data_IF_425333550950
#
_entry.id   IF_425333550950
#
_cell.length_a   1.000
_cell.length_b   1.000
_cell.length_c   1.000
_cell.angle_alpha   90.00
_cell.angle_beta   90.00
_cell.angle_gamma   90.00
#
_symmetry.space_group_name_H-M   'P 1'
#
loop_
_entity.id
_entity.type
_entity.pdbx_description
1 polymer ?
#
# COMPACT_ATOMS: atom_id res chain seq x y z
N UNK A 1 -4.92 -19.11 17.60
CA UNK A 1 -5.88 -18.88 16.78
C UNK A 1 -6.86 -17.06 16.26
N UNK A 2 -6.66 -16.85 15.10
CA UNK A 2 -7.17 -15.39 14.56
C UNK A 2 -8.92 -15.46 15.13
N UNK A 3 -9.13 -13.81 15.33
CA UNK A 3 -10.73 -13.47 15.00
C UNK A 3 -11.10 -13.52 13.51
N UNK A 4 -12.08 -13.44 13.44
CA UNK A 4 -12.82 -13.41 12.13
C UNK A 4 -12.19 -11.99 11.60
N UNK A 5 -12.53 -10.96 12.05
CA UNK A 5 -11.95 -9.52 11.29
C UNK A 5 -10.62 -9.56 11.67
N UNK A 6 -9.67 -10.55 11.93
CA UNK A 6 -8.16 -10.22 11.54
C UNK A 6 -8.12 -11.04 10.66
N UNK A 7 -8.53 -12.51 10.29
CA UNK A 7 -8.62 -13.53 8.70
C UNK A 7 -8.83 -12.11 7.57
N UNK A 8 -9.90 -11.17 7.87
CA UNK A 8 -10.39 -10.66 7.12
C UNK A 8 -9.58 -9.37 6.29
N UNK A 9 -8.94 -8.97 7.38
CA UNK A 9 -7.66 -7.76 7.27
C UNK A 9 -6.52 -9.11 6.89
N UNK A 10 -6.14 -10.13 6.98
CA UNK A 10 -4.95 -10.79 6.37
C UNK A 10 -5.36 -10.83 5.28
N UNK A 11 -6.26 -11.53 4.86
CA UNK A 11 -7.20 -11.63 3.45
C UNK A 11 -6.70 -10.44 2.30
N UNK A 12 -7.01 -9.30 3.26
CA UNK A 12 -6.66 -8.17 2.41
C UNK A 12 -5.61 -7.52 2.43
N UNK A 13 -5.07 -7.65 3.54
CA UNK A 13 -3.51 -6.96 3.27
C UNK A 13 -2.71 -8.50 2.00
N UNK A 14 -2.94 -9.33 1.72
CA UNK A 14 -2.24 -10.68 1.43
C UNK A 14 -2.92 -10.16 -0.65
N UNK A 15 -4.40 -9.39 -0.57
CA UNK A 15 -4.75 -9.59 -1.45
C UNK A 15 -4.15 -8.36 -2.41
N UNK A 16 -3.75 -7.33 -1.76
CA UNK A 16 -2.67 -6.16 -1.91
C UNK A 16 -1.53 -6.44 -2.33
N UNK A 17 -0.83 -7.25 -1.28
CA UNK A 17 0.87 -7.70 -1.65
C UNK A 17 0.67 -8.27 -2.83
N UNK A 18 0.14 -9.56 -3.07
CA UNK A 18 -0.14 -10.72 -4.60
C UNK A 18 -0.45 -9.46 -5.51
N UNK A 19 -1.41 -8.48 -5.36
CA UNK A 19 -1.24 -7.34 -6.78
C UNK A 19 0.05 -6.82 -6.84
N UNK A 20 0.59 -6.19 -6.21
CA UNK A 20 1.29 -5.57 -6.30
C UNK A 20 2.72 -6.37 -6.96
N UNK A 21 2.69 -7.88 -6.71
CA UNK A 21 3.92 -8.63 -7.10
C UNK A 21 3.68 -9.16 -8.73
N UNK A 22 2.57 -9.49 -8.59
CA UNK A 22 2.12 -10.06 -9.89
C UNK A 22 1.83 -9.05 -11.04
N UNK A 23 1.44 -7.64 -10.81
CA UNK A 23 1.44 -6.23 -12.26
C UNK A 23 3.13 -5.84 -12.32
N UNK A 24 3.74 -5.96 -11.05
CA UNK A 24 5.04 -5.75 -11.60
C UNK A 24 5.70 -6.66 -12.01
N UNK A 25 5.48 -8.10 -11.76
CA UNK A 25 6.22 -9.18 -12.65
C UNK A 25 5.71 -9.33 -13.63
N UNK A 26 4.77 -8.87 -14.53
CA UNK A 26 4.55 -8.59 -15.68
C UNK A 26 5.10 -8.17 -16.11
N UNK A 27 5.20 -6.48 -15.54
CA UNK A 27 5.77 -5.30 -16.26
C UNK A 27 7.31 -5.80 -16.51
N UNK A 28 7.72 -5.96 -15.37
CA UNK A 28 9.48 -6.46 -15.43
C UNK A 28 10.17 -7.68 -16.77
N UNK A 29 9.25 -8.53 -16.60
CA UNK A 29 9.49 -9.97 -17.38
C UNK A 29 9.29 -9.24 -18.84
N UNK A 30 8.36 -8.59 -19.43
CA UNK A 30 8.36 -7.92 -20.72
C UNK A 30 9.14 -6.93 -21.27
N UNK A 31 9.39 -6.21 -20.56
CA UNK A 31 10.36 -4.89 -20.65
C UNK A 31 12.03 -4.76 -20.33
N UNK A 32 12.03 -6.16 -19.22
CA UNK A 32 13.45 -6.39 -18.52
C UNK A 32 13.72 -5.08 -17.50
N UNK A 33 15.37 -4.72 -17.89
CA UNK A 33 15.68 -3.38 -16.95
C UNK A 33 14.53 -2.10 -17.14
N UNK A 34 13.86 -1.78 -18.13
CA UNK A 34 12.89 -0.49 -18.24
C UNK A 34 11.98 -0.82 -17.88
N UNK A 35 11.28 -2.29 -17.75
CA UNK A 35 10.58 -2.74 -16.95
C UNK A 35 10.56 -2.40 -15.48
N UNK A 36 12.10 -2.48 -14.66
CA UNK A 36 12.16 -2.32 -13.71
C UNK A 36 11.93 -1.01 -12.78
N UNK A 37 12.59 -0.16 -14.40
CA UNK A 37 12.46 1.06 -13.77
C UNK A 37 11.16 1.90 -13.81
N UNK A 38 9.79 1.30 -14.65
CA UNK A 38 8.82 1.56 -14.48
C UNK A 38 8.39 1.37 -13.27
N UNK A 39 8.46 0.12 -12.47
CA UNK A 39 8.20 -0.58 -11.56
C UNK A 39 8.40 0.75 -10.29
N UNK A 40 9.71 1.00 -10.02
CA UNK A 40 10.46 1.58 -9.09
C UNK A 40 9.80 3.15 -9.19
N UNK A 41 9.84 3.67 -10.16
CA UNK A 41 9.02 4.88 -10.20
C UNK A 41 7.23 5.09 -10.02
N UNK A 42 6.60 3.85 -10.69
CA UNK A 42 5.41 4.00 -10.55
C UNK A 42 5.15 3.76 -8.52
N UNK A 43 6.21 2.89 -7.98
CA UNK A 43 5.88 2.83 -6.49
C UNK A 43 6.19 4.10 -5.84
N UNK A 44 7.64 4.70 -6.25
CA UNK A 44 7.74 6.11 -6.09
C UNK A 44 6.36 6.87 -6.04
N UNK A 45 5.63 7.54 -6.99
CA UNK A 45 4.90 8.12 -7.42
C UNK A 45 3.92 7.45 -6.58
N UNK A 46 3.20 6.21 -5.97
CA UNK A 46 2.27 5.74 -4.87
C UNK A 46 2.86 5.95 -3.92
N UNK A 47 3.98 5.87 -3.50
CA UNK A 47 4.32 6.51 -1.88
C UNK A 47 4.57 8.00 -1.82
N UNK A 48 4.49 8.60 -2.90
CA UNK A 48 4.29 9.91 -2.67
C UNK A 48 2.54 10.42 -2.37
N UNK A 49 2.16 9.92 -3.29
CA UNK A 49 0.40 9.87 -3.39
C UNK A 49 -0.05 9.50 -1.40
N UNK A 50 0.21 8.39 -1.17
CA UNK A 50 0.03 7.95 0.33
C UNK A 50 0.15 8.73 1.27
N UNK A 51 1.63 9.27 0.87
CA UNK A 51 2.28 10.26 1.88
C UNK A 51 1.66 11.57 2.15
N UNK A 52 0.94 11.88 0.94
CA UNK A 52 0.73 13.22 1.14
C UNK A 52 -1.30 13.44 1.55
N UNK A 53 -1.73 12.12 0.99
CA UNK A 53 -3.29 11.71 1.64
C UNK A 53 -3.02 11.81 3.12
N UNK A 54 -2.35 10.72 3.81
CA UNK A 54 -1.92 10.55 5.05
C UNK A 54 -1.70 12.16 5.78
N UNK A 55 -0.68 12.96 5.07
CA UNK A 55 -0.71 14.41 5.69
C UNK A 55 -1.70 15.26 5.84
N UNK A 56 -2.57 15.35 4.70
CA UNK A 56 -3.95 15.59 4.47
C UNK A 56 -4.92 15.24 5.62
N UNK A 57 -4.93 13.85 5.73
CA UNK A 57 -5.99 13.50 6.58
C UNK A 57 -5.32 13.80 8.54
N UNK A 58 -3.83 14.00 8.84
CA UNK A 58 -3.67 14.51 9.83
C UNK A 58 -3.64 16.16 10.06
N UNK A 59 -3.52 17.09 9.09
CA UNK A 59 -3.98 18.07 9.50
C UNK A 59 -5.39 18.25 9.66
N UNK A 60 -6.34 17.79 8.42
CA UNK A 60 -7.37 17.85 8.76
C UNK A 60 -8.40 17.10 10.59
N UNK A 61 -7.40 16.98 10.50
CA UNK A 61 -7.61 16.07 12.30
C UNK A 61 -7.19 17.13 13.47
N UNK A 62 -6.63 18.30 12.83
CA UNK A 62 -6.03 19.07 13.68
C UNK A 62 -4.01 17.97 14.46
N UNK A 63 -3.53 16.95 13.88
CA UNK A 63 -2.55 16.57 14.34
C UNK A 63 -1.48 17.36 13.40
N UNK A 64 -0.33 17.40 14.75
CA UNK A 64 1.42 17.64 13.81
C UNK A 64 1.48 16.86 12.99
N UNK A 65 2.40 17.48 12.33
CA UNK A 65 3.00 16.16 10.96
C UNK A 65 4.80 15.76 11.44
N UNK A 66 4.60 15.03 12.18
CA UNK A 66 6.20 14.58 12.56
C UNK A 66 5.94 13.07 12.39
N UNK A 67 7.35 12.55 13.37
CA UNK A 67 7.33 11.13 13.38
C UNK A 67 6.44 10.55 14.50
N UNK A 68 6.48 11.06 15.56
CA UNK A 68 5.17 10.70 16.48
C UNK A 68 3.94 10.47 16.52
N UNK A 69 3.16 11.30 15.11
CA UNK A 69 1.97 11.43 14.53
C UNK A 69 2.15 10.16 13.48
N UNK A 70 2.97 10.27 12.54
CA UNK A 70 2.73 9.03 11.58
C UNK A 70 3.13 7.73 11.96
N UNK A 71 4.02 7.21 13.35
CA UNK A 71 3.91 5.69 13.51
C UNK A 71 2.93 5.36 14.87
N UNK A 72 2.30 6.64 15.37
CA UNK A 72 1.83 6.47 16.83
C UNK A 72 -0.04 7.16 16.56
N UNK A 73 -0.01 7.73 15.76
CA UNK A 73 -1.40 8.07 15.91
C UNK A 73 -2.14 7.74 14.53
N UNK A 74 -3.56 7.09 14.40
CA UNK A 74 -4.52 7.02 13.30
C UNK A 74 -4.19 6.14 11.88
N UNK A 75 -3.56 4.48 12.22
CA UNK A 75 -3.46 4.38 11.26
C UNK A 75 -4.49 4.15 10.07
N UNK A 76 -4.17 4.50 8.77
CA UNK A 76 -4.89 4.49 7.47
C UNK A 76 -5.91 2.90 7.68
N UNK A 77 -5.02 1.63 7.92
CA UNK A 77 -5.28 0.37 7.94
C UNK A 77 -5.03 -0.26 9.31
N UNK A 78 -6.28 -0.98 9.78
CA UNK A 78 -5.87 -2.34 10.44
C UNK A 78 -5.08 -2.69 10.71
N UNK A 79 -4.29 -3.29 11.64
CA UNK A 79 -3.20 -3.93 11.78
C UNK A 79 -3.36 -5.46 11.54
N UNK A 80 -1.92 -5.40 10.71
CA UNK A 80 -2.28 -7.19 10.22
C UNK A 80 -1.57 -7.57 11.54
N UNK A 81 -2.33 -8.64 12.14
CA UNK A 81 -1.69 -9.58 13.14
C UNK A 81 -0.73 -10.43 13.34
N UNK A 82 0.12 -10.60 12.11
CA UNK A 82 0.95 -10.93 12.16
C UNK A 82 2.32 -10.54 11.57
N UNK A 83 2.11 -8.79 11.96
CA UNK A 83 3.14 -8.41 12.12
C UNK A 83 3.81 -8.32 13.35
N UNK A 84 5.23 -8.43 13.03
CA UNK A 84 6.01 -8.65 14.83
C UNK A 84 7.16 -7.37 13.96
N UNK A 85 7.13 -6.54 15.11
CA UNK A 85 8.19 -5.27 15.15
C UNK A 85 8.45 -4.61 16.42
N UNK A 86 9.08 -4.85 16.47
CA UNK A 86 10.45 -3.64 17.73
C UNK A 86 10.43 -2.33 17.85
N UNK A 87 9.67 -1.56 18.28
CA UNK A 87 9.51 -0.03 18.32
C UNK A 87 10.78 0.42 19.13
N UNK A 88 11.77 0.85 19.10
CA UNK A 88 13.17 1.01 20.03
C UNK A 88 12.92 2.70 20.39
N UNK A 89 12.37 3.11 19.20
CA UNK A 89 12.22 4.47 19.38
C UNK A 89 11.51 5.34 18.74
N UNK A 90 10.31 6.23 19.12
CA UNK A 90 9.48 6.91 19.00
C UNK A 90 9.34 8.31 19.56
N UNK A 91 9.64 9.48 18.90
CA UNK A 91 9.78 10.53 19.26
C UNK A 91 8.95 11.58 18.26
N UNK A 92 8.74 12.84 18.37
CA UNK A 92 8.17 13.62 17.12
C UNK A 92 9.52 13.82 16.34
N UNK A 93 10.71 13.66 16.08
CA UNK A 93 11.64 13.65 15.25
C UNK A 93 12.23 12.34 15.17
N UNK A 94 11.86 11.67 15.40
CA UNK A 94 12.60 9.96 15.33
C UNK A 94 12.10 9.19 15.85
N UNK A 95 12.04 7.86 14.61
CA UNK A 95 11.69 6.40 14.57
C UNK A 95 12.80 5.66 14.71
N UNK A 96 13.02 4.65 14.91
CA UNK A 96 13.82 3.91 15.13
C UNK A 96 13.03 2.29 15.62
N UNK A 97 13.20 1.50 14.28
CA UNK A 97 12.48 0.58 14.86
C UNK A 97 12.83 -1.27 13.87
N UNK A 98 12.61 -1.86 14.13
CA UNK A 98 12.96 -3.38 14.11
C UNK A 98 11.43 -3.84 13.44
N UNK A 99 11.51 -4.03 11.86
CA UNK A 99 10.40 -5.51 11.56
C UNK A 99 11.02 -6.78 11.42
N UNK A 100 10.83 -7.51 12.19
CA UNK A 100 10.91 -9.10 12.57
C UNK A 100 9.98 -10.19 11.87
N UNK A 101 8.98 -9.69 11.46
CA UNK A 101 8.32 -10.47 10.94
C UNK A 101 7.42 -9.87 9.92
N UNK A 102 7.29 -9.63 8.61
CA UNK A 102 6.72 -9.07 7.70
C UNK A 102 6.13 -10.01 6.96
N UNK A 103 4.49 -9.99 6.61
CA UNK A 103 3.82 -10.87 5.91
C UNK A 103 3.63 -10.93 4.54
N UNK A 104 4.11 -9.49 3.92
CA UNK A 104 4.22 -9.16 2.71
C UNK A 104 5.63 -9.72 2.16
N UNK A 105 7.00 -9.83 2.99
CA UNK A 105 7.88 -10.11 2.12
C UNK A 105 7.77 -11.87 2.50
N UNK A 106 7.21 -12.35 3.18
CA UNK A 106 6.93 -13.48 3.28
C UNK A 106 6.27 -14.48 2.15
N UNK A 107 5.33 -13.30 2.09
CA UNK A 107 4.31 -13.88 0.60
C UNK A 107 5.41 -13.21 -0.73
N UNK A 108 5.74 -12.58 -0.85
CA UNK A 108 6.89 -12.53 -1.94
C UNK A 108 7.90 -13.05 -1.77
N UNK A 109 8.66 -13.71 -0.95
CA UNK A 109 9.61 -15.12 -0.73
C UNK A 109 8.55 -16.41 -1.19
N UNK A 110 7.56 -16.72 -0.80
CA UNK A 110 6.79 -17.47 -1.13
C UNK A 110 6.31 -17.80 -2.57
N UNK A 111 6.41 -16.55 -2.97
CA UNK A 111 6.20 -16.79 -5.19
C UNK A 111 7.85 -16.54 -5.64
N UNK A 112 8.14 -16.61 -4.56
CA UNK A 112 10.18 -16.42 -5.58
C UNK A 112 10.21 -15.09 -6.21
N UNK A 113 9.91 -13.99 -5.56
CA UNK A 113 9.85 -12.15 -5.73
C UNK A 113 10.39 -11.63 -4.59
N UNK A 114 11.22 -12.16 -3.62
CA UNK A 114 11.89 -10.84 -3.27
C UNK A 114 13.07 -10.07 -3.75
N UNK A 115 13.04 -10.23 -4.97
CA UNK A 115 13.29 -8.72 -5.60
C UNK A 115 12.39 -7.89 -5.89
N UNK A 116 11.23 -7.73 -6.24
CA UNK A 116 10.09 -7.25 -6.79
C UNK A 116 9.69 -6.56 -4.91
N UNK A 117 9.22 -7.71 -4.03
CA UNK A 117 9.32 -6.84 -2.37
C UNK A 117 10.42 -5.82 -2.18
N UNK A 118 11.57 -6.23 -2.43
CA UNK A 118 12.95 -5.25 -2.49
C UNK A 118 12.92 -3.69 -3.17
N UNK A 119 11.97 -3.86 -3.97
CA UNK A 119 11.83 -2.65 -5.13
C UNK A 119 10.69 -1.95 -4.06
N UNK A 120 9.70 -2.34 -3.47
CA UNK A 120 8.60 -1.64 -3.03
C UNK A 120 9.26 -1.18 -1.47
N UNK A 121 10.25 -2.10 -0.77
CA UNK A 121 10.67 -1.62 0.42
C UNK A 121 12.10 -0.53 0.44
N UNK A 122 12.68 -0.13 -1.04
CA UNK A 122 13.69 0.86 -0.98
C UNK A 122 12.85 1.93 -1.60
N UNK A 123 11.53 1.83 -2.40
CA UNK A 123 10.87 3.15 -2.99
C UNK A 123 10.09 3.70 -2.07
N UNK A 124 8.87 2.39 -1.98
CA UNK A 124 8.12 2.99 -1.33
C UNK A 124 8.01 4.02 0.07
N UNK A 125 8.68 3.17 0.94
CA UNK A 125 8.95 3.84 2.04
C UNK A 125 9.41 5.30 2.75
N UNK A 126 10.55 5.40 1.46
CA UNK A 126 11.06 6.37 1.19
C UNK A 126 10.55 7.33 0.47
N UNK A 127 9.75 7.51 -0.44
CA UNK A 127 8.51 8.16 -1.16
C UNK A 127 7.29 8.73 -0.13
N UNK A 128 6.78 8.03 0.48
CA UNK A 128 5.96 8.27 1.26
C UNK A 128 6.22 9.08 2.84
N UNK A 129 7.42 8.57 3.34
CA UNK A 129 7.66 9.34 4.63
C UNK A 129 8.10 10.58 4.33
N UNK A 130 8.91 10.76 3.57
CA UNK A 130 9.65 11.89 2.78
C UNK A 130 8.20 12.93 2.26
N UNK A 131 7.12 12.53 1.99
CA UNK A 131 6.25 13.43 1.44
C UNK A 131 5.44 13.57 2.46
N UNK A 132 4.92 13.04 3.47
CA UNK A 132 4.16 12.92 4.35
C UNK A 132 4.41 13.96 5.25
N UNK A 133 6.08 14.42 5.81
CA UNK A 133 6.83 15.53 6.13
C UNK A 133 7.42 16.49 5.47
N UNK A 134 6.42 17.01 4.29
CA UNK A 134 7.46 17.83 3.39
C UNK A 134 8.41 17.80 2.73
N UNK A 135 8.97 16.44 2.46
CA UNK A 135 10.07 16.58 1.72
C UNK A 135 11.47 16.18 2.54
N UNK A 136 11.55 16.82 3.95
CA UNK A 136 12.01 17.04 4.91
C UNK A 136 12.67 16.00 5.92
N UNK A 137 12.10 14.37 6.17
CA UNK A 137 12.52 13.39 6.05
C UNK A 137 13.56 12.71 5.85
N UNK A 138 14.80 12.50 6.57
CA UNK A 138 15.58 11.36 6.04
C UNK A 138 15.16 9.99 6.48
N UNK A 139 15.25 8.90 5.17
CA UNK A 139 14.54 7.22 5.29
C UNK A 139 15.95 6.95 5.39
N UNK A 140 16.18 6.04 6.27
CA UNK A 140 17.88 5.16 5.93
C UNK A 140 16.69 3.48 6.31
N UNK A 141 17.02 2.98 5.18
CA UNK A 141 16.64 1.26 5.90
C UNK A 141 17.59 0.49 5.46
N UNK A 142 18.15 0.30 6.47
CA UNK A 142 19.68 -0.15 6.27
C UNK A 142 20.00 -1.73 5.80
N UNK A 143 18.91 -2.43 6.37
CA UNK A 143 18.66 -4.23 6.07
C UNK A 143 17.33 -4.45 5.67
N UNK A 144 16.68 -5.15 5.08
CA UNK A 144 15.26 -5.40 4.90
C UNK A 144 15.30 -7.04 4.82
N UNK A 145 14.42 -7.83 4.92
CA UNK A 145 13.50 -9.02 4.78
C UNK A 145 13.72 -9.36 3.36
N UNK A 146 13.15 -8.42 2.82
CA UNK A 146 13.63 -8.69 1.18
C UNK A 146 15.10 -8.80 0.79
N UNK A 147 16.18 -9.14 0.88
CA UNK A 147 17.14 -8.76 0.90
C UNK A 147 17.89 -10.30 1.55
N UNK A 148 18.47 -10.85 0.61
CA UNK A 148 19.10 -12.89 0.80
C UNK A 148 20.34 -12.55 2.22
N UNK A 149 20.00 -12.78 3.60
CA UNK A 149 21.05 -12.81 5.06
C UNK A 149 20.26 -11.65 6.03
N UNK A 150 19.40 -11.08 5.55
CA UNK A 150 19.04 -9.70 6.64
C UNK A 150 18.00 -11.03 7.18
N UNK A 151 17.90 -10.91 8.69
CA UNK A 151 17.00 -11.24 9.81
C UNK A 151 15.65 -10.83 10.24
N UNK A 152 16.16 -8.99 9.64
CA UNK A 152 15.08 -7.85 10.03
C UNK A 152 14.85 -6.94 9.08
N UNK A 153 13.91 -5.69 8.81
CA UNK A 153 14.28 -4.20 8.36
C UNK A 153 14.35 -3.26 9.55
N UNK A 154 15.87 -2.69 9.19
CA UNK A 154 15.86 -2.30 10.21
C UNK A 154 15.44 -0.78 9.49
N UNK A 155 14.82 -0.01 10.27
CA UNK A 155 14.54 1.69 10.31
C UNK A 155 14.48 2.39 10.47
N UNK A 156 15.32 3.21 10.35
CA UNK A 156 15.73 4.59 10.79
C UNK A 156 15.37 6.08 10.17
N UNK A 157 14.06 6.72 10.39
CA UNK A 157 13.07 7.63 10.36
C UNK A 157 13.84 9.05 11.16
N UNK A 158 13.99 10.09 10.49
CA UNK A 158 14.56 11.15 11.28
C UNK A 158 13.69 12.72 10.10
N UNK A 159 13.33 13.36 11.32
CA UNK A 159 12.67 15.29 10.77
C UNK A 159 13.48 15.63 12.05
N UNK A 160 14.45 16.32 11.34
CA UNK A 160 15.24 16.61 12.43
C UNK A 160 14.64 18.91 12.41
N UNK A 161 14.07 18.56 13.53
CA UNK A 161 13.13 19.97 14.22
C UNK A 161 14.58 21.28 13.47
N UNK A 162 15.90 20.91 14.00
CA UNK A 162 16.69 22.06 13.57
C UNK A 162 16.92 22.42 11.63
N UNK A 163 16.34 21.16 11.33
CA UNK A 163 16.70 21.66 9.73
C UNK A 163 14.91 21.81 9.36
N UNK A 164 13.75 21.92 9.64
CA UNK A 164 13.06 21.85 9.44
C UNK A 164 12.43 23.64 9.47
N UNK A 165 12.34 24.15 7.93
CA UNK A 165 12.12 25.77 7.95
C UNK A 165 10.96 25.75 8.58
N UNK A 166 11.14 27.36 8.95
CA UNK A 166 10.33 27.68 10.03
C UNK A 166 8.82 28.08 9.83
N UNK A 167 8.62 27.89 8.58
CA UNK A 167 7.01 28.31 8.06
C UNK A 167 5.99 27.12 8.18
N UNK A 168 7.30 25.48 8.41
CA UNK A 168 6.54 24.72 8.53
C UNK A 168 6.51 23.71 10.39
N UNK A 169 7.47 24.37 10.93
CA UNK A 169 7.83 24.13 12.73
C UNK A 169 6.41 24.13 13.02
N UNK A 170 5.69 25.55 13.00
CA UNK A 170 4.19 25.22 13.50
C UNK A 170 3.49 23.96 13.44
N UNK A 171 3.22 23.13 11.76
CA UNK A 171 2.50 22.35 11.81
C UNK A 171 3.35 21.15 12.34
N UNK A 172 4.51 20.86 12.46
CA UNK A 172 6.00 19.72 13.01
C UNK A 172 5.38 19.61 14.02
N UNK A 173 5.75 20.99 15.08
CA UNK A 173 6.05 20.28 16.33
C UNK A 173 5.22 21.70 17.03
N UNK A 174 4.80 21.18 18.64
CA UNK A 174 3.76 21.76 19.50
C UNK A 174 4.62 23.05 19.99
N UNK A 175 5.51 22.78 20.49
CA UNK A 175 6.21 24.34 20.70
C UNK A 175 6.28 25.20 19.81
N UNK A 176 6.22 25.43 19.01
CA UNK A 176 5.87 26.42 17.77
C UNK A 176 4.73 26.69 17.62
N UNK A 177 3.95 26.20 18.09
CA UNK A 177 2.21 26.39 18.10
C UNK A 177 2.01 26.42 19.57
N UNK A 178 1.86 28.01 19.67
CA UNK A 178 1.68 28.62 21.30
C UNK A 178 0.08 27.81 21.93
N UNK A 179 -0.81 28.06 20.57
CA UNK A 179 -2.49 27.43 20.66
C UNK A 179 -2.73 26.11 20.48
N UNK A 180 -1.76 25.45 20.36
CA UNK A 180 -2.13 23.84 19.81
C UNK A 180 -1.96 23.58 20.87
N UNK A 181 -3.20 22.19 20.74
CA UNK A 181 -3.89 21.15 21.74
C UNK A 181 -4.05 20.33 21.02
N UNK A 182 -3.28 18.94 21.60
CA UNK A 182 -3.23 17.80 20.92
C UNK A 182 -5.14 17.24 20.54
N UNK A 183 -5.25 16.59 20.13
CA UNK A 183 -6.57 16.19 19.59
C UNK A 183 -6.96 15.10 20.19
N UNK A 184 -7.86 14.51 20.80
CA UNK A 184 -8.31 12.90 20.51
C UNK A 184 -8.74 12.62 19.45
N UNK A 185 -7.81 11.84 18.68
CA UNK A 185 -8.25 10.82 17.95
C UNK A 185 -7.86 9.51 17.95
N UNK A 186 -7.97 9.25 19.28
CA UNK A 186 -8.35 7.39 19.71
C UNK A 186 -9.48 6.96 19.26
N UNK A 187 -10.60 7.76 18.49
CA UNK A 187 -11.91 7.34 18.13
C UNK A 187 -11.65 7.27 16.47
N UNK A 188 -10.84 7.49 15.72
CA UNK A 188 -10.90 7.63 14.61
C UNK A 188 -10.39 6.33 13.81
N UNK A 189 -11.26 5.79 13.26
CA UNK A 189 -11.08 4.37 13.07
C UNK A 189 -10.63 4.21 11.84
N UNK A 190 -9.66 3.03 11.27
CA UNK A 190 -8.87 2.61 10.79
C UNK A 190 -9.57 2.49 9.46
N UNK A 191 -9.45 2.48 8.27
CA UNK A 191 -10.46 2.63 6.70
C UNK A 191 -10.72 1.01 6.26
N UNK A 192 -10.34 0.31 7.00
CA UNK A 192 -10.23 -1.27 6.59
C UNK A 192 -10.35 -2.10 5.26
N UNK A 193 -11.58 -2.56 4.91
CA UNK A 193 -11.79 -2.68 3.32
C UNK A 193 -11.28 -1.70 2.20
N UNK A 194 -11.89 -0.56 2.41
CA UNK A 194 -11.87 0.81 1.73
C UNK A 194 -10.03 1.43 1.65
N UNK A 195 -9.33 1.07 2.78
CA UNK A 195 -8.42 1.32 2.88
C UNK A 195 -7.55 0.34 1.87
N UNK A 196 -7.69 -0.49 1.97
CA UNK A 196 -6.64 -1.78 1.04
C UNK A 196 -7.54 -1.25 -0.55
N UNK A 197 -8.70 -1.35 -1.17
CA UNK A 197 -8.79 -1.11 -1.81
C UNK A 197 -8.13 0.12 -2.57
N UNK A 198 -8.17 1.57 -1.83
CA UNK A 198 -7.73 2.51 -2.33
C UNK A 198 -5.77 2.37 -2.00
N UNK A 199 -5.18 1.38 -1.35
CA UNK A 199 -4.00 0.74 -1.90
C UNK A 199 -4.15 0.15 -3.23
N UNK A 200 -4.77 -0.63 -3.57
CA UNK A 200 -4.62 -1.52 -4.92
C UNK A 200 -5.27 -0.58 -6.22
N UNK A 201 -6.35 0.05 -5.74
CA UNK A 201 -6.09 0.68 -7.09
C UNK A 201 -5.61 2.11 -7.46
N UNK A 202 -4.69 2.90 -6.41
CA UNK A 202 -3.28 3.57 -6.71
C UNK A 202 -2.38 2.75 -7.23
N UNK A 203 -2.04 1.57 -6.71
CA UNK A 203 -0.78 0.64 -7.42
C UNK A 203 -0.91 1.06 -8.68
N UNK A 204 -2.26 0.47 -9.39
CA UNK A 204 -2.41 -0.17 -9.96
C UNK A 204 -2.47 0.96 -11.14
N UNK A 205 -3.10 2.20 -11.00
CA UNK A 205 -3.07 3.46 -11.77
C UNK A 205 -1.49 3.94 -11.75
N UNK A 206 -0.78 3.89 -10.99
CA UNK A 206 0.67 4.71 -10.97
C UNK A 206 1.73 3.44 -12.07
N UNK A 207 0.97 2.47 -11.96
CA UNK A 207 1.85 1.51 -12.87
C UNK A 207 1.22 2.04 -14.49
N UNK A 208 -0.29 1.52 -14.32
CA UNK A 208 -0.42 2.17 -16.06
C UNK A 208 0.00 3.51 -16.39
N UNK A 209 0.02 4.60 -15.32
CA UNK A 209 0.35 5.86 -15.51
C UNK A 209 2.00 5.77 -16.13
N UNK A 210 2.92 5.18 -15.59
CA UNK A 210 3.85 5.48 -15.79
C UNK A 210 4.21 4.64 -16.90
N UNK A 211 3.58 3.48 -17.12
CA UNK A 211 4.06 2.57 -17.93
C UNK A 211 3.48 3.46 -19.68
N UNK A 212 2.09 4.22 -19.46
CA UNK A 212 1.92 4.55 -20.65
C UNK A 212 2.87 5.93 -21.01
N UNK A 213 3.40 6.72 -19.89
CA UNK A 213 4.60 7.57 -20.66
C UNK A 213 5.64 7.41 -20.98
N UNK A 214 6.29 5.98 -20.75
CA UNK A 214 6.97 5.63 -21.07
C UNK A 214 7.08 4.48 -22.24
N UNK A 215 5.87 3.81 -22.41
CA UNK A 215 5.92 2.84 -23.46
C UNK A 215 4.37 2.67 -23.93
N UNK A 216 4.42 3.76 -24.26
CA UNK A 216 2.56 3.88 -24.93
C UNK A 216 2.23 2.90 -25.93
N UNK A 217 2.87 2.11 -26.60
CA UNK A 217 2.69 1.36 -27.47
C UNK A 217 2.55 -0.01 -26.88
N UNK A 218 3.09 -0.35 -25.74
CA UNK A 218 3.29 -1.72 -25.30
C UNK A 218 2.32 -1.35 -23.68
N UNK A 219 1.76 -0.90 -23.29
CA UNK A 219 0.92 -0.36 -21.53
C UNK A 219 0.14 -1.25 -21.68
N UNK A 220 -0.88 -0.68 -22.68
CA UNK A 220 -2.40 -1.70 -23.07
C UNK A 220 -2.03 -3.14 -23.18
N UNK A 221 -0.97 -3.56 -23.75
CA UNK A 221 -1.13 -5.18 -23.86
C UNK A 221 -0.22 -5.65 -22.50
N UNK A 222 0.71 -5.12 -21.87
CA UNK A 222 1.19 -5.81 -21.03
C UNK A 222 0.52 -5.58 -19.65
N UNK A 223 -0.13 -4.52 -19.34
CA UNK A 223 -1.31 -4.31 -18.45
C UNK A 223 -2.57 -5.09 -18.41
N UNK A 224 -2.84 -5.19 -19.51
CA UNK A 224 -3.69 -6.09 -20.00
C UNK A 224 -3.56 -8.13 -19.21
N UNK A 225 -2.41 -8.73 -19.74
CA UNK A 225 -1.52 -9.37 -19.30
C UNK A 225 -1.08 -9.57 -17.68
N UNK A 226 -1.19 -8.34 -17.13
CA UNK A 226 -1.31 -8.62 -15.69
C UNK A 226 -2.28 -8.41 -14.93
N UNK A 227 -3.28 -7.88 -15.23
CA UNK A 227 -4.82 -8.12 -14.82
C UNK A 227 -5.28 -9.39 -15.11
N UNK A 228 -5.13 -9.87 -16.19
CA UNK A 228 -5.52 -11.31 -16.47
C UNK A 228 -4.95 -12.42 -15.68
N UNK A 229 -3.37 -11.75 -15.07
CA UNK A 229 -3.16 -12.84 -14.42
C UNK A 229 -3.31 -12.57 -12.79
N UNK A 230 -3.44 -11.99 -12.29
CA UNK A 230 -3.98 -11.18 -11.18
C UNK A 230 -5.31 -11.44 -10.89
N UNK A 231 -6.19 -11.34 -12.26
CA UNK A 231 -7.91 -12.31 -11.74
C UNK A 231 -7.84 -13.82 -11.83
N UNK A 232 -7.20 -14.41 -12.31
CA UNK A 232 -7.05 -15.98 -12.18
C UNK A 232 -6.07 -16.19 -11.00
N UNK A 233 -5.15 -15.74 -10.30
CA UNK A 233 -4.74 -15.88 -9.01
C UNK A 233 -6.01 -15.79 -7.98
N UNK A 234 -6.29 -14.52 -8.07
CA UNK A 234 -7.67 -13.74 -7.22
C UNK A 234 -8.67 -14.83 -7.07
N UNK A 235 -9.37 -15.36 -8.05
CA UNK A 235 -10.06 -16.34 -7.96
C UNK A 235 -9.42 -17.86 -7.49
N UNK A 236 -8.57 -18.21 -7.82
CA UNK A 236 -7.93 -19.51 -7.23
C UNK A 236 -7.86 -19.36 -5.37
N UNK A 237 -7.18 -18.23 -5.14
CA UNK A 237 -6.99 -17.97 -3.95
C UNK A 237 -8.63 -17.79 -3.14
N UNK A 238 -9.43 -17.04 -3.15
CA UNK A 238 -10.46 -16.84 -2.74
C UNK A 238 -11.82 -18.23 -2.87
N UNK A 239 -11.15 -18.93 -4.22
CA UNK A 239 -11.65 -19.91 -3.37
C UNK A 239 -11.35 -21.33 -2.98
N UNK A 240 -9.86 -20.98 -2.42
CA UNK A 240 -8.99 -21.64 -1.45
C UNK A 240 -9.58 -21.14 -0.06
N UNK A 241 -9.44 -19.82 0.14
CA UNK A 241 -9.99 -19.15 1.36
C UNK A 241 -11.29 -19.60 1.51
N UNK A 242 -12.39 -19.51 0.79
CA UNK A 242 -13.93 -19.98 1.12
C UNK A 242 -13.60 -21.34 2.14
N UNK A 243 -12.78 -22.61 0.96
CA UNK A 243 -13.10 -24.08 1.52
C UNK A 243 -11.66 -24.12 2.60
N UNK A 244 -11.27 -23.64 3.10
CA UNK A 244 -10.40 -23.59 4.20
C UNK A 244 -11.30 -23.06 5.33
N UNK A 245 -12.02 -21.76 5.22
CA UNK A 245 -13.05 -21.56 6.32
C UNK A 245 -14.30 -22.44 6.23
N UNK A 246 -14.43 -23.29 5.31
CA UNK A 246 -15.87 -24.39 5.30
C UNK A 246 -16.80 -23.32 4.84
N UNK A 247 -16.73 -22.03 4.17
CA UNK A 247 -17.52 -21.59 3.68
C UNK A 247 -17.91 -21.70 1.86
N UNK A 248 -18.88 -21.31 1.70
CA UNK A 248 -19.13 -21.09 -0.05
C UNK A 248 -18.69 -19.75 -0.16
N UNK A 249 -18.19 -20.07 -1.83
CA UNK A 249 -17.97 -18.65 -2.70
C UNK A 249 -18.32 -18.22 -3.00
N UNK A 250 -19.43 -16.59 -2.04
CA UNK A 250 -20.45 -16.31 -2.63
C UNK A 250 -19.85 -14.63 -2.78
N UNK A 251 -20.49 -13.84 -2.86
CA UNK A 251 -20.34 -12.46 -3.72
C UNK A 251 -20.25 -12.04 -2.01
N UNK A 252 -21.34 -11.84 -1.44
CA UNK A 252 -20.69 -12.11 0.64
C UNK A 252 -19.35 -12.35 1.34
N UNK A 253 -18.96 -13.11 0.71
CA UNK A 253 -17.83 -13.28 0.86
C UNK A 253 -16.43 -12.91 0.29
N UNK A 254 -16.82 -13.02 -1.10
CA UNK A 254 -15.79 -11.82 -1.98
C UNK A 254 -15.78 -10.50 -1.02
N UNK A 255 -16.89 -9.91 -0.98
CA UNK A 255 -16.78 -8.32 -0.64
C UNK A 255 -16.29 -8.42 1.19
N UNK A 256 -16.31 -9.42 1.93
CA UNK A 256 -15.33 -9.84 3.14
C UNK A 256 -13.86 -9.64 2.74
N UNK A 257 -13.65 -10.68 1.95
CA UNK A 257 -12.08 -11.06 1.79
C UNK A 257 -11.27 -10.76 1.00
N UNK A 258 -12.29 -9.59 -0.14
CA UNK A 258 -11.19 -9.03 -1.24
C UNK A 258 -11.05 -7.55 -1.25
N UNK A 259 -10.32 -6.77 -1.59
CA UNK A 259 -10.71 -5.42 -1.27
C UNK A 259 -11.55 -4.69 -2.13
N UNK A 260 -11.46 -4.98 -3.53
CA UNK A 260 -11.93 -4.42 -4.70
C UNK A 260 -13.40 -4.64 -4.28
N UNK A 261 -14.42 -3.71 -5.30
CA UNK A 261 -15.84 -3.70 -4.88
C UNK A 261 -15.99 -5.14 -5.80
N UNK A 262 -17.08 -5.39 -5.62
CA UNK A 262 -17.71 -6.78 -6.40
C UNK A 262 -18.16 -5.71 -7.76
N UNK A 263 -18.92 -4.63 -7.82
CA UNK A 263 -19.39 -4.14 -8.83
C UNK A 263 -18.13 -3.24 -8.76
N UNK A 264 -17.51 -2.85 -9.66
CA UNK A 264 -16.79 -1.79 -9.87
C UNK A 264 -17.08 -0.52 -10.13
N UNK A 265 -18.51 -0.48 -10.48
CA UNK A 265 -18.92 0.72 -11.30
C UNK A 265 -19.51 1.75 -9.94
N UNK A 266 -19.34 1.29 -8.72
CA UNK A 266 -20.18 1.44 -7.27
C UNK A 266 -18.61 2.04 -6.95
N UNK A 267 -17.61 1.79 -7.15
CA UNK A 267 -16.43 2.15 -6.60
C UNK A 267 -16.10 3.54 -7.14
N UNK A 268 -16.38 4.22 -6.15
CA UNK A 268 -15.90 5.87 -6.49
C UNK A 268 -14.34 6.17 -6.40
N UNK A 269 -13.19 5.61 -6.18
CA UNK A 269 -11.91 5.83 -6.39
C UNK A 269 -11.53 5.24 -8.13
N UNK A 270 -12.51 4.84 -8.35
CA UNK A 270 -11.98 4.24 -10.08
C UNK A 270 -12.07 5.59 -10.53
N UNK A 271 -13.29 6.87 -10.09
CA UNK A 271 -13.40 8.04 -11.17
C UNK A 271 -11.89 8.88 -10.69
N UNK A 272 -11.73 8.77 -9.34
CA UNK A 272 -10.33 9.61 -8.83
C UNK A 272 -8.82 9.17 -9.52
N UNK A 273 -8.94 8.23 -9.69
CA UNK A 273 -7.86 7.24 -10.54
C UNK A 273 -8.58 6.60 -12.08
N UNK A 274 -8.76 7.92 -13.11
CA UNK A 274 -9.85 7.30 -14.36
C UNK A 274 -8.28 7.91 -15.43
N UNK A 275 -6.96 8.42 -15.30
CA UNK A 275 -6.74 8.87 -16.36
C UNK A 275 -6.13 8.13 -17.12
N UNK A 276 -6.14 8.40 -18.23
CA UNK A 276 -5.32 7.14 -19.52
C UNK A 276 -6.60 5.85 -19.72
N UNK A 277 -7.75 6.03 -19.19
CA UNK A 277 -8.83 4.58 -19.50
C UNK A 277 -8.21 3.83 -18.04
N UNK A 278 -7.91 4.50 -16.87
CA UNK A 278 -7.60 2.98 -16.24
C UNK A 278 -8.80 2.36 -15.79
N UNK A 279 -9.62 3.14 -15.16
CA UNK A 279 -11.05 2.32 -15.12
C UNK A 279 -11.85 1.38 -15.87
N UNK A 280 -11.95 1.93 -17.65
CA UNK A 280 -12.27 1.20 -18.32
C UNK A 280 -11.49 0.08 -18.44
N UNK A 281 -10.16 -0.12 -18.96
CA UNK A 281 -8.92 -1.05 -19.01
C UNK A 281 -9.06 -2.26 -17.19
N UNK A 282 -9.25 -1.66 -16.36
CA UNK A 282 -9.62 -2.46 -15.19
C UNK A 282 -10.62 -2.94 -15.35
N UNK A 283 -12.06 -2.49 -15.47
CA UNK A 283 -13.35 -3.27 -15.72
C UNK A 283 -13.09 -4.40 -17.01
N UNK A 284 -12.78 -4.16 -17.60
CA UNK A 284 -12.92 -4.88 -19.03
C UNK A 284 -11.93 -6.01 -18.92
N UNK A 285 -10.40 -5.73 -18.37
CA UNK A 285 -9.82 -6.99 -18.59
C UNK A 285 -9.60 -7.70 -16.85
N UNK A 286 -9.35 -7.34 -15.57
CA UNK A 286 -9.62 -7.65 -14.65
C UNK A 286 -10.75 -8.02 -14.08
N UNK A 287 -12.13 -7.48 -13.98
CA UNK A 287 -13.44 -8.10 -13.65
C UNK A 287 -13.99 -8.51 -14.73
N UNK A 288 -13.73 -8.46 -16.10
CA UNK A 288 -13.89 -9.31 -17.13
C UNK A 288 -13.72 -10.79 -17.07
N UNK A 289 -12.56 -11.21 -16.93
CA UNK A 289 -11.90 -12.06 -16.15
C UNK A 289 -12.49 -12.96 -15.04
N UNK A 290 -12.68 -12.51 -14.33
CA UNK A 290 -13.43 -13.39 -12.82
C UNK A 290 -14.80 -14.06 -13.64
N UNK A 291 -14.69 -15.16 -13.02
CA UNK A 291 -16.23 -16.05 -13.34
C UNK A 291 -17.17 -15.04 -12.76
N UNK A 292 -18.45 -15.03 -13.63
CA UNK A 292 -19.80 -14.30 -13.22
C UNK A 292 -19.98 -14.37 -11.57
N UNK A 293 -19.95 -15.21 -11.18
CA UNK A 293 -20.63 -15.45 -9.81
C UNK A 293 -19.59 -14.66 -8.77
N UNK A 294 -18.79 -14.19 -9.47
CA UNK A 294 -17.99 -13.05 -8.88
C UNK A 294 -18.66 -11.80 -8.57
N UNK A 295 -19.25 -11.52 -9.72
CA UNK A 295 -19.97 -9.94 -9.93
C UNK A 295 -21.20 -10.13 -9.79
N UNK A 296 -21.98 -10.86 -9.05
CA UNK A 296 -23.82 -10.74 -9.16
C UNK A 296 -23.82 -11.29 -7.94
N UNK A 297 -24.35 -10.16 -7.19
CA UNK A 297 -25.19 -10.21 -5.67
C UNK A 297 -26.54 -10.14 -6.02
#
# INVERSE_FOLDING_TARGET
MFTPEQIETIHLQDSYTIMYLLVSRQIIQELGDEGESVVREATRRYGRDRGRKRRQKHISLGVKINMHSLFGVCSDLPPDPRFRRDRLMLTEEERNSHTLICPMAEMWEKYGAKKIGRIYCEEFHRACYQEYAFGLTQVNLARTLTEDGDEYCDFHIVLRKANVPDEYKPQCFPEFDPGYTQPDVSGAPAEGKSGFASLCVRVYYYMLEVLTERKPEAAEAVMTRALHTWAKDTEERLTAQAAEMGEELTPGFIDRHFPLYVNPDEDPLLDDYDKYGAKELLIREFYGSLPKKFLTL
#
